data_IF_633565865557
#
_entry.id   IF_633565865557
#
_cell.length_a   1.000
_cell.length_b   1.000
_cell.length_c   1.000
_cell.angle_alpha   90.00
_cell.angle_beta   90.00
_cell.angle_gamma   90.00
#
_symmetry.space_group_name_H-M   'P 1'
#
loop_
_entity.id
_entity.type
_entity.pdbx_description
1 polymer ?
#
# COMPACT_ATOMS: atom_id res chain seq x y z
N UNK A 1 -9.56 10.01 -8.27
CA UNK A 1 -9.79 8.55 -8.91
C UNK A 1 -8.24 7.45 -8.68
N UNK A 2 -7.18 7.96 -7.90
CA UNK A 2 -5.83 7.51 -7.58
C UNK A 2 -5.94 6.28 -6.53
N UNK A 3 -7.06 6.47 -5.51
CA UNK A 3 -6.92 5.94 -4.50
C UNK A 3 -6.90 4.31 -5.44
N UNK A 4 -8.17 4.39 -6.62
CA UNK A 4 -8.00 2.96 -6.82
C UNK A 4 -6.89 2.44 -8.26
N UNK A 5 -6.08 3.04 -8.13
CA UNK A 5 -4.63 2.51 -9.15
C UNK A 5 -4.80 1.07 -9.15
N UNK A 6 -4.49 0.54 -7.69
CA UNK A 6 -4.45 -0.81 -7.46
C UNK A 6 -5.52 -1.84 -8.05
N UNK A 7 -6.38 -1.46 -8.28
CA UNK A 7 -7.72 -2.05 -8.45
C UNK A 7 -7.95 -1.97 -10.11
N UNK A 8 -7.10 -1.02 -10.88
CA UNK A 8 -7.20 -0.65 -12.48
C UNK A 8 -5.97 -1.39 -12.84
N UNK A 9 -5.05 -2.02 -11.87
CA UNK A 9 -3.99 -3.13 -12.35
C UNK A 9 -4.25 -3.91 -12.06
N UNK A 10 -5.20 -4.33 -10.86
CA UNK A 10 -5.27 -6.25 -10.89
C UNK A 10 -6.54 -6.03 -12.30
N UNK A 11 -7.70 -5.67 -12.71
CA UNK A 11 -7.99 -5.47 -13.98
C UNK A 11 -7.49 -5.68 -15.33
N UNK A 12 -6.43 -4.70 -14.98
CA UNK A 12 -5.39 -5.06 -16.23
C UNK A 12 -4.42 -5.93 -16.38
N UNK A 13 -4.51 -6.71 -15.21
CA UNK A 13 -2.98 -7.64 -14.85
C UNK A 13 -2.88 -8.67 -15.91
N UNK A 14 -3.60 -9.14 -16.84
CA UNK A 14 -3.18 -9.72 -18.11
C UNK A 14 -2.70 -9.30 -19.14
N UNK A 15 -2.80 -8.05 -19.46
CA UNK A 15 -2.29 -6.95 -20.18
C UNK A 15 -0.94 -7.00 -19.96
N UNK A 16 0.14 -7.25 -18.66
CA UNK A 16 1.04 -6.76 -18.12
C UNK A 16 1.53 -7.57 -18.59
N UNK A 17 1.10 -9.46 -18.76
CA UNK A 17 1.67 -10.65 -19.11
C UNK A 17 3.10 -11.07 -18.51
N UNK A 18 4.22 -11.25 -19.22
CA UNK A 18 5.27 -11.77 -18.84
C UNK A 18 6.29 -10.37 -18.46
N UNK A 19 5.77 -9.03 -18.86
CA UNK A 19 6.53 -7.69 -18.12
C UNK A 19 5.83 -7.40 -16.64
N UNK A 20 5.09 -8.73 -16.17
CA UNK A 20 4.60 -8.29 -15.09
C UNK A 20 5.52 -7.76 -13.73
N UNK A 21 6.52 -8.19 -14.05
CA UNK A 21 7.58 -8.40 -12.59
C UNK A 21 8.35 -6.93 -12.97
N UNK A 22 8.51 -6.32 -14.34
CA UNK A 22 9.07 -4.70 -13.81
C UNK A 22 8.15 -3.77 -13.48
N UNK A 23 6.56 -4.10 -13.47
CA UNK A 23 5.58 -3.05 -12.85
C UNK A 23 5.33 -3.57 -11.61
N UNK A 24 4.82 -4.65 -11.05
CA UNK A 24 4.16 -5.26 -9.91
C UNK A 24 5.09 -5.47 -9.00
N UNK A 25 5.50 -4.30 -7.50
CA UNK A 25 6.50 -5.32 -6.76
C UNK A 25 5.39 -4.59 -5.59
N UNK A 26 4.22 -4.97 -5.06
CA UNK A 26 2.89 -4.72 -4.59
C UNK A 26 2.51 -3.24 -4.64
N UNK A 27 1.10 -2.83 -3.84
CA UNK A 27 0.60 -2.00 -3.68
C UNK A 27 1.22 -0.43 -3.09
N UNK A 28 2.45 -0.38 -2.51
CA UNK A 28 3.25 0.45 -1.16
C UNK A 28 4.44 1.03 -2.17
N UNK A 29 4.78 0.53 -3.24
CA UNK A 29 5.97 1.56 -4.14
C UNK A 29 5.49 2.58 -4.52
N UNK A 30 5.11 3.66 -4.12
CA UNK A 30 5.20 4.79 -3.72
C UNK A 30 5.89 6.23 -4.54
N UNK A 31 7.67 5.81 -4.76
CA UNK A 31 8.55 6.97 -4.92
C UNK A 31 8.83 5.99 -6.27
N UNK A 32 9.34 6.35 -7.52
CA UNK A 32 10.25 6.35 -8.52
C UNK A 32 11.80 6.12 -8.57
N UNK A 33 12.22 5.16 -9.37
CA UNK A 33 14.13 4.98 -8.90
C UNK A 33 14.34 6.69 -9.27
N UNK A 34 14.11 7.29 -9.86
CA UNK A 34 14.96 8.26 -10.41
C UNK A 34 14.32 9.10 -8.88
N UNK A 35 13.16 9.17 -8.55
CA UNK A 35 12.74 10.58 -6.92
C UNK A 35 13.71 9.83 -6.00
N UNK A 36 13.50 8.26 -5.46
CA UNK A 36 14.52 7.83 -4.71
C UNK A 36 16.23 8.43 -4.63
N UNK A 37 16.95 8.09 -6.10
CA UNK A 37 18.01 8.98 -6.28
C UNK A 37 18.22 10.28 -6.00
N UNK A 38 17.18 10.83 -6.05
CA UNK A 38 17.82 12.58 -5.38
C UNK A 38 17.29 12.74 -4.21
N UNK A 39 16.48 12.10 -3.47
CA UNK A 39 15.94 12.38 -1.82
C UNK A 39 16.91 11.34 -1.17
N UNK A 40 17.67 9.97 -1.34
CA UNK A 40 18.37 9.35 -0.48
C UNK A 40 19.71 10.06 -0.37
N UNK A 41 20.50 10.47 0.83
CA UNK A 41 21.39 10.44 1.12
C UNK A 41 22.34 9.35 0.56
N UNK A 42 22.60 8.22 0.81
CA UNK A 42 22.57 7.21 0.68
C UNK A 42 21.90 6.29 0.02
N UNK A 43 21.48 6.11 -1.70
CA UNK A 43 20.89 5.69 -3.00
C UNK A 43 21.66 4.77 -3.37
N UNK A 44 21.77 3.29 -3.44
CA UNK A 44 21.96 2.22 -3.71
C UNK A 44 21.26 1.50 -5.14
N UNK A 45 21.78 1.59 -6.34
CA UNK A 45 20.97 1.60 -7.42
C UNK A 45 21.27 0.37 -7.72
N UNK A 46 21.71 -1.02 -6.99
CA UNK A 46 21.97 -2.35 -6.85
C UNK A 46 20.77 -2.58 -5.58
N UNK A 47 20.54 -1.90 -5.13
CA UNK A 47 19.22 -2.33 -4.18
C UNK A 47 17.55 -2.21 -4.38
N UNK A 48 17.16 -3.07 -5.61
CA UNK A 48 15.93 -2.83 -6.26
C UNK A 48 14.69 -3.21 -5.36
N UNK A 49 14.11 -2.28 -5.42
CA UNK A 49 12.23 -3.08 -4.89
C UNK A 49 12.07 -4.36 -5.44
N UNK A 50 12.21 -5.24 -6.83
CA UNK A 50 11.77 -6.01 -7.10
C UNK A 50 12.46 -7.31 -6.21
N UNK A 51 13.82 -7.01 -5.67
CA UNK A 51 14.45 -7.92 -5.18
C UNK A 51 13.37 -9.06 -3.90
N UNK A 52 12.77 -7.56 -3.60
CA UNK A 52 11.77 -8.02 -2.00
C UNK A 52 11.05 -8.93 -2.15
N UNK A 53 10.36 -9.25 -3.83
CA UNK A 53 9.12 -10.00 -4.14
C UNK A 53 9.91 -10.97 -4.90
N UNK A 54 11.25 -11.41 -5.43
CA UNK A 54 11.34 -12.30 -6.53
C UNK A 54 11.58 -13.67 -5.88
N UNK A 55 11.54 -13.93 -5.13
CA UNK A 55 11.16 -15.33 -4.50
C UNK A 55 9.68 -15.67 -4.77
N UNK A 56 8.62 -14.56 -4.16
CA UNK A 56 7.23 -14.68 -4.79
C UNK A 56 7.02 -14.66 -6.26
N UNK A 57 7.79 -14.70 -7.11
CA UNK A 57 7.43 -15.05 -8.33
C UNK A 57 7.93 -15.87 -9.17
N UNK A 58 8.99 -16.51 -8.17
CA UNK A 58 9.65 -17.59 -8.81
C UNK A 58 8.52 -18.67 -8.03
N UNK A 59 7.74 -18.64 -6.58
CA UNK A 59 7.05 -20.04 -6.23
C UNK A 59 6.02 -19.80 -7.05
N UNK A 60 5.53 -18.50 -7.88
CA UNK A 60 3.94 -18.40 -8.32
C UNK A 60 4.70 -18.63 -10.12
N UNK A 61 5.42 -19.08 -10.45
CA UNK A 61 5.80 -19.13 -11.92
C UNK A 61 4.91 -19.49 -13.06
N UNK A 62 4.10 -20.81 -12.39
CA UNK A 62 2.75 -21.56 -13.09
C UNK A 62 1.61 -20.80 -12.42
N UNK A 63 1.43 -19.81 -12.10
CA UNK A 63 0.09 -18.53 -12.03
C UNK A 63 0.13 -18.01 -12.73
N UNK A 64 -1.32 -17.82 -13.07
CA UNK A 64 -1.64 -16.30 -13.67
C UNK A 64 -1.48 -14.95 -13.15
N UNK A 65 -1.02 -14.07 -13.70
CA UNK A 65 -0.79 -12.82 -13.59
C UNK A 65 -1.51 -12.04 -12.19
N UNK A 66 -2.95 -12.23 -12.29
CA UNK A 66 -3.64 -11.82 -11.00
C UNK A 66 -2.99 -12.44 -9.80
N UNK A 67 -2.91 -13.60 -9.82
CA UNK A 67 -2.72 -14.31 -8.87
C UNK A 67 -1.47 -14.27 -8.12
N UNK A 68 -0.24 -13.98 -9.09
CA UNK A 68 1.07 -13.34 -8.56
C UNK A 68 0.79 -12.58 -8.27
N UNK A 69 -0.06 -11.11 -8.37
CA UNK A 69 -0.49 -10.10 -7.72
C UNK A 69 -0.86 -10.14 -6.47
N UNK A 70 -1.40 -11.06 -6.49
CA UNK A 70 -2.71 -11.49 -5.25
C UNK A 70 -1.65 -12.29 -4.31
N UNK A 71 -0.85 -13.20 -4.62
CA UNK A 71 0.35 -13.36 -3.42
C UNK A 71 1.37 -12.18 -3.01
N UNK A 72 1.73 -12.02 -4.03
CA UNK A 72 2.56 -10.42 -3.71
C UNK A 72 2.12 -9.30 -2.34
N UNK A 73 0.87 -9.02 -2.57
CA UNK A 73 -0.15 -8.64 -1.57
C UNK A 73 -0.30 -9.12 -0.50
N UNK A 74 -0.58 -10.73 -0.61
CA UNK A 74 -0.66 -11.32 0.74
C UNK A 74 0.05 -11.17 1.65
N UNK A 75 1.62 -11.88 0.77
CA UNK A 75 2.88 -12.12 1.72
C UNK A 75 3.67 -10.31 2.01
N UNK A 76 3.37 -9.34 1.32
CA UNK A 76 4.05 -8.19 1.82
C UNK A 76 2.91 -7.17 2.21
N UNK A 77 1.92 -6.60 1.87
CA UNK A 77 1.00 -6.02 2.31
C UNK A 77 0.01 -6.16 3.17
N UNK A 78 -0.53 -7.68 3.24
CA UNK A 78 -1.44 -7.83 4.04
C UNK A 78 -1.25 -8.63 5.50
N UNK A 79 0.42 -9.16 5.45
CA UNK A 79 0.72 -9.78 6.71
C UNK A 79 1.50 -8.37 7.12
N UNK A 80 2.49 -7.66 6.17
CA UNK A 80 3.51 -6.94 7.13
C UNK A 80 2.81 -5.45 7.46
N UNK A 81 1.62 -4.90 7.09
CA UNK A 81 1.06 -3.56 7.07
C UNK A 81 -0.20 -3.84 7.69
N UNK A 82 -1.59 -4.34 6.74
CA UNK A 82 -2.71 -4.77 7.42
C UNK A 82 -2.84 -5.52 8.91
N UNK A 83 -2.38 -6.67 8.81
CA UNK A 83 -2.75 -7.44 9.90
C UNK A 83 -2.13 -7.03 11.07
N UNK A 84 -0.69 -7.12 10.83
CA UNK A 84 0.08 -5.91 12.16
C UNK A 84 -0.53 -4.85 12.74
N UNK A 85 -0.86 -3.96 11.84
CA UNK A 85 -1.46 -2.51 12.09
C UNK A 85 -2.55 -2.92 12.63
N UNK A 86 -4.01 -3.98 12.41
CA UNK A 86 -5.36 -4.23 13.32
C UNK A 86 -4.65 -5.03 14.44
N UNK A 87 -3.72 -6.06 14.39
CA UNK A 87 -3.25 -6.47 15.49
C UNK A 87 -2.52 -5.74 16.77
N UNK A 88 -1.81 -4.82 16.45
CA UNK A 88 -1.36 -3.77 17.25
C UNK A 88 -1.96 -2.90 18.34
N UNK A 89 -3.35 -2.11 16.99
CA UNK A 89 -4.22 -0.82 17.29
C UNK A 89 -5.64 -1.66 18.09
N UNK A 90 -5.55 -2.71 17.76
CA UNK A 90 -6.95 -3.25 18.25
C UNK A 90 -6.48 -3.94 19.63
N UNK A 91 -5.05 -4.81 19.82
CA UNK A 91 -4.57 -5.00 21.18
C UNK A 91 -4.63 -3.89 22.09
N UNK A 92 -3.79 -2.57 21.51
CA UNK A 92 -3.49 -1.39 22.60
C UNK A 92 -4.89 -1.01 22.86
N UNK A 93 -6.46 -1.12 22.56
CA UNK A 93 -7.61 -1.11 22.95
C UNK A 93 -8.20 -1.86 23.67
N UNK A 94 -7.34 -2.80 24.08
CA UNK A 94 -8.44 -4.22 24.71
C UNK A 94 -9.22 -4.83 23.32
N UNK A 95 -9.62 -4.54 22.40
CA UNK A 95 -10.31 -5.22 21.73
C UNK A 95 -9.61 -6.13 20.99
N UNK A 96 -10.33 -7.83 20.56
CA UNK A 96 -10.76 -8.77 19.98
C UNK A 96 -10.86 -8.68 18.47
N UNK A 97 -10.55 -8.39 17.66
CA UNK A 97 -10.62 -8.67 16.17
C UNK A 97 -10.45 -9.91 15.36
N UNK A 98 -11.43 -10.26 14.80
CA UNK A 98 -11.49 -11.48 14.06
C UNK A 98 -11.63 -11.29 12.36
N UNK A 99 -11.04 -12.06 11.89
CA UNK A 99 -11.36 -11.43 10.36
C UNK A 99 -11.40 -13.28 9.86
N UNK A 100 -13.09 -13.04 9.38
CA UNK A 100 -13.43 -14.61 8.71
C UNK A 100 -12.96 -15.05 7.66
N UNK A 101 -12.70 -13.60 6.64
CA UNK A 101 -12.94 -13.71 5.39
C UNK A 101 -11.30 -14.51 4.71
N UNK A 102 -10.34 -14.35 5.90
CA UNK A 102 -9.12 -14.74 5.81
C UNK A 102 -8.50 -16.35 6.42
N UNK A 103 -9.89 -17.42 7.34
CA UNK A 103 -10.04 -18.56 7.15
C UNK A 103 -9.22 -19.31 6.35
N UNK A 104 -8.39 -20.17 6.96
CA UNK A 104 -7.99 -20.94 5.99
C UNK A 104 -8.93 -21.64 4.81
N UNK A 105 -9.69 -22.06 5.12
CA UNK A 105 -10.80 -22.51 4.27
C UNK A 105 -11.30 -21.85 3.04
N UNK A 106 -11.86 -20.63 3.37
CA UNK A 106 -11.79 -19.36 2.46
C UNK A 106 -10.96 -19.10 1.60
N UNK A 107 -9.22 -18.98 2.10
CA UNK A 107 -8.45 -18.91 1.35
C UNK A 107 -8.27 -20.36 0.14
N UNK A 108 -8.03 -21.19 0.60
CA UNK A 108 -8.30 -22.63 -0.25
C UNK A 108 -9.11 -22.55 -1.43
N UNK A 109 -10.15 -21.91 -1.26
CA UNK A 109 -11.19 -22.02 -2.47
C UNK A 109 -10.75 -21.14 -3.03
N UNK A 110 -10.19 -19.55 -2.27
CA UNK A 110 -10.13 -18.77 -3.04
C UNK A 110 -8.97 -18.79 -4.11
N UNK A 111 -8.33 -19.42 -3.80
CA UNK A 111 -6.51 -19.75 -4.53
C UNK A 111 -6.66 -20.50 -5.60
N UNK A 112 -7.73 -21.68 -5.52
CA UNK A 112 -8.20 -22.42 -6.88
C UNK A 112 -9.10 -21.90 -7.74
N UNK A 113 -9.21 -20.66 -7.60
CA UNK A 113 -10.80 -19.82 -7.75
C UNK A 113 -10.11 -19.28 -9.26
N UNK A 114 -10.58 -19.62 -10.92
CA UNK A 114 -10.27 -18.50 -12.39
C UNK A 114 -10.54 -17.01 -11.70
N UNK A 115 -9.57 -16.46 -12.04
CA UNK A 115 -9.41 -14.65 -12.12
C UNK A 115 -10.50 -14.61 -12.34
N UNK A 116 -11.47 -14.95 -13.39
CA UNK A 116 -12.68 -14.59 -13.99
C UNK A 116 -13.68 -14.40 -13.12
N UNK A 117 -14.07 -15.28 -12.15
CA UNK A 117 -14.53 -15.03 -10.94
C UNK A 117 -13.88 -14.40 -9.50
N UNK A 118 -12.76 -14.10 -9.75
CA UNK A 118 -12.11 -13.46 -8.62
C UNK A 118 -12.04 -11.39 -9.49
N UNK A 119 -11.80 -11.24 -10.16
CA UNK A 119 -11.89 -9.58 -11.14
C UNK A 119 -12.07 -9.97 -12.21
N UNK A 120 -13.44 -8.94 -13.34
CA UNK A 120 -13.43 -8.98 -14.03
C UNK A 120 -13.77 -7.68 -14.97
N UNK A 121 -14.48 -7.16 -15.90
CA UNK A 121 -14.56 -5.46 -16.52
C UNK A 121 -15.05 -4.50 -15.73
N UNK A 122 -16.18 -5.52 -15.01
CA UNK A 122 -17.48 -4.84 -14.33
C UNK A 122 -16.89 -4.33 -12.91
N UNK A 123 -16.87 -5.24 -12.31
CA UNK A 123 -16.22 -5.49 -10.69
C UNK A 123 -14.59 -6.65 -10.25
N UNK A 124 -14.63 -5.97 -8.69
CA UNK A 124 -13.77 -7.01 -8.24
C UNK A 124 -14.77 -8.06 -7.13
N UNK A 125 -14.16 -9.22 -6.78
CA UNK A 125 -14.91 -9.98 -5.83
C UNK A 125 -15.89 -10.20 -6.15
N UNK A 126 -16.35 -10.78 -7.45
CA UNK A 126 -17.21 -11.20 -8.83
C UNK A 126 -17.65 -12.75 -7.27
N UNK A 127 -17.43 -13.40 -7.28
CA UNK A 127 -18.09 -14.57 -6.43
C UNK A 127 -18.36 -14.18 -4.98
N UNK A 128 -17.83 -13.35 -4.41
CA UNK A 128 -17.66 -13.24 -3.22
C UNK A 128 -19.24 -12.39 -2.99
N UNK A 129 -18.99 -11.33 -3.85
CA UNK A 129 -21.12 -10.38 -4.14
C UNK A 129 -21.45 -11.23 -4.59
N UNK A 130 -21.66 -12.29 -5.77
CA UNK A 130 -22.41 -13.34 -6.32
C UNK A 130 -23.10 -13.92 -5.05
N UNK A 131 -22.24 -14.73 -4.09
CA UNK A 131 -22.37 -15.71 -3.14
C UNK A 131 -23.29 -14.63 -2.04
N UNK A 132 -22.71 -12.99 -1.69
CA UNK A 132 -23.54 -12.64 -0.61
C UNK A 132 -25.03 -12.34 -0.84
N UNK A 133 -25.17 -11.82 -2.46
CA UNK A 133 -26.66 -11.43 -2.94
C UNK A 133 -27.30 -12.55 -3.01
N UNK A 134 -26.79 -13.94 -2.00
CA UNK A 134 -28.11 -14.62 -1.80
C UNK A 134 -28.47 -14.64 -0.53
N UNK A 135 -27.79 -13.91 0.51
CA UNK A 135 -28.26 -13.85 1.70
C UNK A 135 -28.56 -12.05 2.38
N UNK A 136 -27.96 -11.10 1.28
CA UNK A 136 -27.83 -9.80 1.27
C UNK A 136 -28.60 -9.09 0.34
N UNK A 137 -29.40 -8.15 0.76
CA UNK A 137 -30.04 -7.22 -0.20
C UNK A 137 -29.01 -7.05 -1.71
N UNK A 138 -29.95 -6.81 -2.93
CA UNK A 138 -29.04 -6.62 -3.94
C UNK A 138 -27.99 -5.37 -4.14
N UNK A 139 -28.14 -4.72 -3.62
CA UNK A 139 -27.84 -2.94 -3.39
C UNK A 139 -27.03 -2.83 -2.66
N UNK A 140 -26.89 -3.41 -1.50
CA UNK A 140 -25.83 -4.17 -0.64
C UNK A 140 -24.83 -4.89 -1.37
N UNK A 141 -24.85 -5.97 -1.70
CA UNK A 141 -23.51 -7.20 -1.82
C UNK A 141 -23.28 -6.64 -3.36
N UNK A 142 -23.41 -5.71 -4.30
CA UNK A 142 -23.09 -5.20 -5.53
C UNK A 142 -22.76 -3.43 -5.23
N UNK A 143 -22.59 -2.88 -3.85
CA UNK A 143 -22.51 -1.60 -3.56
C UNK A 143 -20.65 -1.20 -4.37
N UNK A 144 -20.79 0.02 -4.54
CA UNK A 144 -19.55 0.55 -4.78
C UNK A 144 -18.41 0.40 -3.73
N UNK A 145 -17.26 -0.44 -3.94
CA UNK A 145 -16.29 -0.36 -2.63
C UNK A 145 -16.45 0.86 -2.56
N UNK A 146 -16.35 1.40 -0.80
CA UNK A 146 -15.53 2.73 -0.72
C UNK A 146 -14.37 2.11 0.41
N UNK A 147 -12.59 2.78 -0.26
CA UNK A 147 -11.91 2.39 0.44
C UNK A 147 -11.73 2.58 1.80
N UNK A 148 -11.08 2.08 2.56
CA UNK A 148 -11.09 2.34 4.03
C UNK A 148 -9.85 3.87 4.19
N UNK A 149 -10.69 4.90 3.63
CA UNK A 149 -10.23 6.45 3.52
C UNK A 149 -9.85 6.66 4.97
N UNK A 150 -8.58 6.47 5.44
CA UNK A 150 -8.36 7.84 6.77
C UNK A 150 -8.01 8.98 6.11
N UNK A 151 -8.15 10.15 6.25
CA UNK A 151 -8.36 11.83 5.90
C UNK A 151 -7.01 12.36 5.87
N UNK A 152 -5.92 11.76 5.94
CA UNK A 152 -4.10 11.93 5.65
C UNK A 152 -3.61 13.25 5.64
N UNK A 153 -4.80 13.21 4.26
CA UNK A 153 -4.49 14.56 3.40
C UNK A 153 -5.25 15.58 4.07
N UNK A 154 -6.63 15.49 5.02
CA UNK A 154 -7.18 16.32 5.57
C UNK A 154 -6.54 16.81 6.26
N UNK A 155 -6.07 15.77 7.73
CA UNK A 155 -5.52 16.35 8.54
C UNK A 155 -4.00 16.62 8.46
N UNK A 156 -2.88 16.22 7.29
CA UNK A 156 -1.69 17.05 6.94
C UNK A 156 -2.01 18.39 6.50
N UNK A 157 -2.98 19.23 5.93
CA UNK A 157 -3.19 20.67 5.80
C UNK A 157 -3.84 20.99 7.09
N UNK A 158 -3.89 20.53 7.97
CA UNK A 158 -4.11 21.42 8.82
C UNK A 158 -2.60 21.74 9.77
N UNK A 159 -2.83 23.18 10.17
CA UNK A 159 -1.70 23.98 10.69
C UNK A 159 -1.03 22.93 11.65
N UNK A 160 -1.34 22.33 12.16
CA UNK A 160 -0.83 21.89 13.86
C UNK A 160 0.14 20.45 13.14
N UNK A 161 -0.80 19.86 12.00
CA UNK A 161 0.22 18.83 11.60
C UNK A 161 1.16 18.92 10.59
N UNK A 162 1.04 20.29 9.82
CA UNK A 162 1.79 20.73 9.33
C UNK A 162 3.52 21.25 9.84
N UNK A 163 3.39 22.03 10.99
CA UNK A 163 3.96 21.98 11.72
C UNK A 163 4.77 20.93 12.08
N UNK A 164 4.22 20.25 12.62
CA UNK A 164 5.34 18.75 13.01
C UNK A 164 5.95 17.96 12.13
N UNK A 165 5.11 18.45 10.62
CA UNK A 165 5.79 17.68 9.76
C UNK A 165 7.29 17.92 9.37
N UNK A 166 7.23 19.66 9.66
CA UNK A 166 8.17 20.45 9.04
C UNK A 166 9.39 20.37 10.02
N UNK A 167 8.67 20.33 11.24
CA UNK A 167 9.85 20.31 12.40
C UNK A 167 10.85 18.68 12.50
N UNK A 168 9.95 17.83 11.64
CA UNK A 168 10.70 16.28 11.35
C UNK A 168 11.63 16.39 9.79
N UNK A 169 11.37 16.77 8.84
CA UNK A 169 11.91 17.18 7.85
C UNK A 169 12.99 18.24 7.99
N UNK A 170 13.39 18.95 9.26
CA UNK A 170 14.38 19.51 9.84
C UNK A 170 15.10 19.42 10.62
N UNK A 171 14.60 18.02 10.78
CA UNK A 171 15.82 17.51 12.15
C UNK A 171 16.75 17.04 11.36
N UNK A 172 18.02 16.68 12.76
CA UNK A 172 19.73 16.70 12.59
C UNK A 172 19.30 15.05 12.34
N UNK A 173 18.36 14.22 12.27
CA UNK A 173 18.31 12.87 11.98
C UNK A 173 17.61 12.62 10.74
N UNK A 174 16.94 13.78 10.05
CA UNK A 174 16.47 13.55 8.54
C UNK A 174 17.48 13.48 7.68
N UNK A 175 18.40 14.87 7.68
CA UNK A 175 19.64 14.48 7.52
C UNK A 175 20.86 13.80 6.82
N UNK A 176 20.72 12.66 7.98
CA UNK A 176 21.16 11.10 7.86
C UNK A 176 20.64 10.36 6.37
N UNK A 177 19.66 10.37 6.39
CA UNK A 177 18.78 9.82 5.01
C UNK A 177 18.56 10.42 3.79
N UNK A 178 17.86 11.65 4.20
CA UNK A 178 17.33 12.31 2.91
C UNK A 178 17.96 13.97 2.66
N UNK A 179 18.51 14.08 1.27
CA UNK A 179 18.37 15.37 1.01
C UNK A 179 17.85 16.47 1.40
N UNK A 180 18.10 17.26 2.27
CA UNK A 180 16.66 18.06 2.90
C UNK A 180 15.79 19.17 1.87
N UNK A 181 16.73 19.31 0.81
CA UNK A 181 16.51 20.32 -0.02
C UNK A 181 15.18 19.37 -0.98
N UNK A 182 15.11 18.47 -1.53
CA UNK A 182 14.92 17.39 -2.09
C UNK A 182 13.42 17.37 -1.34
N UNK A 183 13.48 16.75 -0.08
CA UNK A 183 12.21 16.36 0.86
C UNK A 183 11.78 17.84 1.33
N UNK A 184 11.60 18.28 1.24
CA UNK A 184 11.66 20.09 1.68
C UNK A 184 10.43 20.94 1.06
N UNK A 185 11.34 20.47 -0.67
CA UNK A 185 10.60 20.70 -2.06
C UNK A 185 9.62 20.10 -2.13
N UNK A 186 9.17 18.47 -1.82
CA UNK A 186 7.81 17.95 -2.31
C UNK A 186 6.97 18.29 -1.01
N UNK A 187 7.39 18.50 0.43
CA UNK A 187 6.97 19.27 1.33
C UNK A 187 5.62 20.61 0.77
N UNK A 188 6.70 21.45 0.17
CA UNK A 188 6.55 22.86 -0.30
C UNK A 188 5.51 22.61 -1.69
N UNK A 189 5.83 21.96 -2.64
CA UNK A 189 4.47 21.63 -3.20
C UNK A 189 3.68 21.22 -2.68
N UNK A 190 3.76 20.06 -1.68
CA UNK A 190 2.26 19.42 -1.51
C UNK A 190 1.29 20.76 -0.59
N UNK A 191 2.17 21.18 0.25
CA UNK A 191 1.36 22.51 0.90
C UNK A 191 0.84 23.78 -0.42
N UNK A 192 1.75 24.12 -1.26
CA UNK A 192 1.53 24.67 -2.54
C UNK A 192 0.31 24.20 -3.35
N UNK A 193 -0.50 23.13 -3.02
CA UNK A 193 -1.86 22.46 -3.19
C UNK A 193 -1.25 21.31 -4.41
N UNK A 194 -0.28 20.85 -4.85
CA UNK A 194 0.08 19.73 -5.60
C UNK A 194 -0.53 18.66 -4.54
N UNK A 195 -1.98 18.64 -4.26
CA UNK A 195 -1.97 17.27 -2.90
C UNK A 195 -1.66 15.36 -3.94
N UNK A 196 -0.82 15.61 -4.44
CA UNK A 196 -0.31 14.22 -5.45
C UNK A 196 0.86 13.77 -4.65
N UNK A 197 1.42 14.91 -4.38
CA UNK A 197 2.63 14.83 -3.38
C UNK A 197 2.35 13.90 -1.60
N UNK A 198 0.91 14.11 -1.43
CA UNK A 198 0.81 13.47 -0.15
C UNK A 198 1.01 12.56 0.42
N UNK A 199 1.52 11.40 -0.41
CA UNK A 199 1.74 10.02 -0.04
C UNK A 199 3.12 10.06 0.33
N UNK A 200 3.93 10.96 -0.43
CA UNK A 200 5.72 10.73 -0.35
C UNK A 200 5.16 11.71 1.43
N UNK A 201 5.15 12.58 0.95
CA UNK A 201 5.01 13.32 2.27
C UNK A 201 4.90 12.13 3.50
N UNK A 202 4.02 11.77 3.46
CA UNK A 202 3.82 10.67 4.54
C UNK A 202 4.37 9.60 4.95
N UNK A 203 4.92 9.09 3.52
CA UNK A 203 6.17 8.04 3.80
C UNK A 203 7.23 8.71 4.48
N UNK A 204 7.90 10.08 4.35
CA UNK A 204 9.11 10.45 4.35
C UNK A 204 8.67 10.81 5.96
N UNK A 205 7.80 11.44 6.45
CA UNK A 205 7.21 11.42 7.91
C UNK A 205 7.15 10.36 8.92
N UNK A 206 6.74 9.66 8.12
CA UNK A 206 6.28 8.40 9.14
C UNK A 206 7.33 7.54 9.49
N UNK A 207 8.46 7.73 8.10
CA UNK A 207 9.78 6.77 8.78
C UNK A 207 10.47 7.59 10.01
N UNK A 208 10.85 9.52 9.31
CA UNK A 208 11.35 9.93 10.71
C UNK A 208 10.98 9.85 11.86
N UNK A 209 9.36 10.00 12.11
CA UNK A 209 8.54 8.93 13.09
C UNK A 209 9.25 8.15 14.10
N UNK A 210 8.98 7.05 12.86
CA UNK A 210 9.50 5.57 13.77
C UNK A 210 11.35 5.50 13.80
N UNK A 211 11.97 6.43 13.21
CA UNK A 211 13.02 6.76 13.42
C UNK A 211 13.31 6.82 14.78
N UNK A 212 12.91 8.45 15.14
CA UNK A 212 12.64 9.39 15.90
C UNK A 212 12.53 8.54 17.56
N UNK A 213 11.01 7.59 17.68
CA UNK A 213 11.20 7.03 18.64
C UNK A 213 11.88 5.71 18.87
N UNK A 214 12.37 5.06 17.82
CA UNK A 214 13.23 3.64 18.39
C UNK A 214 14.85 4.56 18.57
N UNK A 215 15.02 5.25 17.86
CA UNK A 215 16.20 5.42 17.93
C UNK A 215 17.27 6.79 18.36
N UNK A 216 16.59 7.82 18.48
CA UNK A 216 16.44 9.06 19.31
C UNK A 216 15.98 8.73 20.69
N UNK A 217 14.74 8.56 20.86
CA UNK A 217 14.18 8.99 22.23
C UNK A 217 14.47 7.80 23.72
N UNK A 218 15.62 7.19 22.63
CA UNK A 218 15.87 6.01 23.71
C UNK A 218 16.83 6.18 24.94
#
# INVERSE_FOLDING_TARGET
DEFFGGYNMYRNAERYGENLKTFYVGNTNIMKEDEKQRILKHYDPDVLPIELVTSIYEETEDLDPLSKMSNIDIQIWLEGDIYYNVDRMSSAAGLEIRMPLTDRRIFDIASRMPSRYKVNEEQNKVAFRTAAAKVLPEEIAFRKKLGFIVPIRIWMADERYNQDVQAKFHSDYAEKFFNLDEINAIFDDYVGGNSDNWRKVWTIYTFLVWYEEYFVKR
#
